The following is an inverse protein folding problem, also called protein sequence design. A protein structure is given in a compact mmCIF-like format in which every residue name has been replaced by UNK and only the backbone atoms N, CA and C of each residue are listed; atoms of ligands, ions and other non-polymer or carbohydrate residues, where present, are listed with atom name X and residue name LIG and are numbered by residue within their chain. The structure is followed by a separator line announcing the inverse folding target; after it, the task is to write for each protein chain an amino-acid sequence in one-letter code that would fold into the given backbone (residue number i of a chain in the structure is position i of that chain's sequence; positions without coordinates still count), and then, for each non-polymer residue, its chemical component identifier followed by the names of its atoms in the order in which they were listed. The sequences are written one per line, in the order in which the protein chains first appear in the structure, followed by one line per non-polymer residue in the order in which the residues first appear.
data_IF_784101159977
#
_entry.id   IF_784101159977
#
_cell.length_a   1.000
_cell.length_b   1.000
_cell.length_c   1.000
_cell.angle_alpha   90.00
_cell.angle_beta   90.00
_cell.angle_gamma   90.00
#
_symmetry.space_group_name_H-M   'P 1'
#
loop_
_entity.id
_entity.type
_entity.pdbx_description
1 polymer ?
#
# COMPACT_ATOMS: atom_id res chain seq x y z
N UNK A 1 -7.83 25.59 14.21
CA UNK A 1 -7.98 24.01 14.15
C UNK A 1 -7.07 23.26 12.36
N UNK A 2 -6.66 21.74 12.91
CA UNK A 2 -5.88 21.56 11.52
C UNK A 2 -7.08 20.57 10.91
N UNK A 3 -7.87 21.25 10.02
CA UNK A 3 -9.14 20.44 9.43
C UNK A 3 -8.66 20.16 8.04
N UNK A 4 -9.25 18.87 7.41
CA UNK A 4 -8.96 18.39 6.56
C UNK A 4 -9.58 19.89 5.38
N UNK A 5 -8.39 19.63 4.03
CA UNK A 5 -9.55 20.69 2.59
C UNK A 5 -9.09 19.64 1.90
N UNK A 6 -10.27 19.97 0.75
CA UNK A 6 -9.62 19.83 -0.67
C UNK A 6 -8.94 21.12 -0.78
N UNK A 7 -8.09 21.34 -1.84
CA UNK A 7 -6.98 21.56 -2.62
C UNK A 7 -7.18 21.86 -4.23
N UNK A 8 -7.88 22.96 -4.44
CA UNK A 8 -8.00 22.49 -6.12
C UNK A 8 -8.66 21.72 -6.69
N UNK A 9 -9.56 21.29 -6.17
CA UNK A 9 -10.52 20.14 -6.04
C UNK A 9 -9.96 18.61 -6.45
N UNK A 10 -8.60 18.45 -6.54
CA UNK A 10 -8.04 17.09 -6.79
C UNK A 10 -7.05 17.08 -5.93
N UNK A 11 -6.71 17.33 -4.96
CA UNK A 11 -6.01 17.28 -3.71
C UNK A 11 -6.76 17.27 -2.17
N UNK A 12 -6.05 16.15 -1.16
CA UNK A 12 -6.38 16.49 0.28
C UNK A 12 -5.40 16.79 0.83
N UNK A 13 -5.67 17.53 1.21
CA UNK A 13 -4.67 18.59 2.81
C UNK A 13 -5.20 18.10 3.94
N UNK A 14 -4.21 17.70 4.72
CA UNK A 14 -4.27 17.32 6.23
C UNK A 14 -2.87 16.82 6.96
N UNK A 15 -3.45 16.77 8.02
CA UNK A 15 -2.61 16.32 9.15
C UNK A 15 -2.32 14.96 8.83
N UNK A 16 -1.60 14.32 9.50
CA UNK A 16 -0.82 13.15 9.31
C UNK A 16 -1.44 12.09 8.31
N UNK A 17 -1.49 12.51 7.03
CA UNK A 17 -2.53 11.21 5.93
C UNK A 17 -1.04 10.34 5.87
N UNK A 18 0.26 10.26 6.44
CA UNK A 18 0.81 9.13 6.60
C UNK A 18 0.46 9.25 7.79
N UNK A 19 -0.03 7.55 8.24
CA UNK A 19 -0.46 6.64 7.59
C UNK A 19 -1.89 6.42 7.01
N UNK A 20 -2.79 7.70 7.81
CA UNK A 20 -4.17 7.95 8.27
C UNK A 20 -4.91 7.35 6.83
N UNK A 21 -4.52 8.14 5.70
CA UNK A 21 -4.36 7.69 4.31
C UNK A 21 -4.73 6.20 4.16
N UNK A 22 -3.95 5.48 4.47
CA UNK A 22 -3.50 4.14 4.32
C UNK A 22 -4.69 3.55 5.38
N UNK A 23 -4.47 3.62 6.31
CA UNK A 23 -5.71 2.97 7.34
C UNK A 23 -7.34 3.48 7.00
N UNK A 24 -8.06 4.40 5.98
CA UNK A 24 -8.68 4.94 5.36
C UNK A 24 -8.96 3.89 4.18
N UNK A 25 -8.19 3.97 3.20
CA UNK A 25 -8.40 3.18 2.19
C UNK A 25 -8.63 1.43 2.53
N UNK A 26 -7.80 0.72 3.51
CA UNK A 26 -8.53 -0.54 3.79
C UNK A 26 -9.91 -0.47 4.55
N UNK A 27 -10.26 0.27 5.38
CA UNK A 27 -11.98 0.58 5.34
C UNK A 27 -12.41 1.10 4.53
N UNK A 28 -12.48 1.34 3.49
CA UNK A 28 -12.81 1.32 2.07
C UNK A 28 -12.98 0.25 1.25
N UNK A 29 -12.09 -0.73 1.21
CA UNK A 29 -12.25 -1.72 0.97
C UNK A 29 -13.18 -2.82 2.05
N UNK A 30 -13.07 -2.79 2.54
CA UNK A 30 -13.77 -3.55 3.74
C UNK A 30 -15.34 -3.03 3.65
N UNK A 31 -15.88 -1.60 3.20
CA UNK A 31 -17.37 -1.66 3.25
C UNK A 31 -17.48 -1.80 1.48
N UNK A 32 -16.21 -1.66 0.71
CA UNK A 32 -16.80 -2.28 -0.95
C UNK A 32 -17.23 -3.41 -1.01
N UNK A 33 -16.11 -4.61 -0.27
CA UNK A 33 -16.80 -5.88 -0.55
C UNK A 33 -18.19 -5.98 0.48
N UNK A 34 -18.39 -5.80 1.32
CA UNK A 34 -19.79 -5.56 1.82
C UNK A 34 -20.61 -4.89 1.46
N UNK A 35 -20.73 -4.18 0.61
CA UNK A 35 -21.81 -3.41 -0.01
C UNK A 35 -21.95 -3.98 -1.14
N UNK A 36 -21.20 -5.03 -1.87
CA UNK A 36 -20.92 -5.47 -2.98
C UNK A 36 -21.38 -7.34 -2.87
N UNK A 37 -21.38 -7.56 -1.58
CA UNK A 37 -22.04 -8.47 -1.35
C UNK A 37 -20.71 -9.96 -1.11
N UNK A 38 -19.76 -9.31 -1.97
CA UNK A 38 -18.46 -10.08 -2.07
C UNK A 38 -17.97 -11.13 -1.02
N UNK A 39 -17.92 -12.30 -1.63
CA UNK A 39 -17.59 -13.81 -0.88
C UNK A 39 -15.90 -14.08 -1.32
N UNK A 40 -15.18 -13.62 -0.66
CA UNK A 40 -13.59 -14.14 -0.82
C UNK A 40 -13.73 -15.30 -0.75
N UNK A 41 -12.59 -16.31 -0.87
CA UNK A 41 -12.53 -17.88 -0.78
C UNK A 41 -11.50 -17.98 0.31
N UNK A 42 -11.05 -17.18 1.04
CA UNK A 42 -10.05 -17.22 2.36
C UNK A 42 -10.56 -16.24 2.98
N UNK A 43 -10.06 -16.25 4.38
CA UNK A 43 -9.84 -15.49 5.56
C UNK A 43 -9.42 -13.95 5.49
N UNK A 44 -10.48 -12.86 5.52
CA UNK A 44 -9.45 -11.90 5.22
C UNK A 44 -9.43 -10.99 6.55
N UNK A 45 -8.25 -10.55 6.92
CA UNK A 45 -8.25 -9.58 8.11
C UNK A 45 -7.17 -8.31 7.62
N UNK A 46 -8.19 -7.47 8.13
CA UNK A 46 -7.53 -5.82 7.54
C UNK A 46 -7.50 -5.23 9.25
N UNK A 47 -5.74 -4.53 9.04
CA UNK A 47 -5.61 -4.30 10.28
C UNK A 47 -5.12 -3.04 10.15
N UNK A 48 -5.10 -2.08 11.13
CA UNK A 48 -4.37 -0.83 10.88
C UNK A 48 -3.21 -1.06 12.50
N UNK A 49 -2.26 -1.26 12.01
CA UNK A 49 -1.01 -1.40 12.77
C UNK A 49 -0.79 0.38 13.53
N UNK A 50 0.13 -0.01 14.98
CA UNK A 50 0.59 0.79 15.53
C UNK A 50 1.80 0.73 15.92
N UNK A 51 3.00 2.28 15.48
CA UNK A 51 4.42 1.85 16.11
C UNK A 51 5.23 2.21 14.97
N UNK A 52 4.80 2.30 14.02
CA UNK A 52 5.17 2.15 12.59
C UNK A 52 6.96 2.85 13.06
N UNK A 53 6.28 4.19 12.57
CA UNK A 53 7.47 5.14 12.90
C UNK A 53 8.21 4.92 13.67
N UNK A 54 8.44 3.86 14.62
CA UNK A 54 9.84 3.78 16.30
C UNK A 54 9.44 2.19 16.12
N UNK A 55 9.92 1.52 14.54
CA UNK A 55 10.48 -0.08 14.57
C UNK A 55 9.49 -1.19 14.03
N UNK A 56 8.25 -0.72 13.03
CA UNK A 56 7.24 -1.53 13.39
C UNK A 56 6.50 -2.53 14.05
N UNK A 57 6.54 -2.04 15.52
CA UNK A 57 6.14 -2.84 16.44
C UNK A 57 4.97 -3.25 16.30
N UNK A 58 4.49 -2.49 15.77
CA UNK A 58 2.48 -3.29 15.35
C UNK A 58 2.34 -4.35 14.65
N UNK A 59 3.00 -3.93 13.67
CA UNK A 59 3.41 -4.87 12.29
C UNK A 59 3.82 -6.23 12.96
N UNK A 60 5.03 -5.72 13.46
CA UNK A 60 5.42 -7.14 14.09
C UNK A 60 4.28 -8.48 15.12
N UNK A 61 3.87 -7.23 15.85
CA UNK A 61 3.00 -8.05 16.80
C UNK A 61 1.81 -8.70 15.77
N UNK A 62 1.30 -7.98 14.98
CA UNK A 62 0.36 -8.58 14.19
C UNK A 62 0.32 -9.64 13.25
N UNK A 63 1.48 -9.40 12.64
CA UNK A 63 1.75 -10.67 11.57
C UNK A 63 2.30 -11.99 12.72
N UNK A 64 2.94 -11.94 13.82
CA UNK A 64 3.18 -13.21 14.68
C UNK A 64 1.83 -13.64 15.08
N UNK A 65 0.91 -12.98 15.01
CA UNK A 65 -0.36 -13.55 15.57
C UNK A 65 -1.56 -13.97 14.87
N UNK A 66 -1.28 -13.26 13.81
CA UNK A 66 -2.01 -13.58 12.74
C UNK A 66 -1.78 -14.56 12.01
N UNK A 67 -0.64 -14.83 11.75
CA UNK A 67 0.68 -16.00 10.91
C UNK A 67 -0.06 -16.03 9.35
N UNK A 68 -0.50 -14.90 8.58
CA UNK A 68 -1.21 -15.23 7.57
C UNK A 68 -0.16 -15.54 6.57
N UNK A 69 -0.89 -16.40 5.69
CA UNK A 69 -0.24 -16.73 3.99
C UNK A 69 0.27 -15.72 3.56
N UNK A 70 -0.30 -14.76 2.86
CA UNK A 70 -0.17 -13.12 2.01
C UNK A 70 -0.92 -12.01 2.78
N UNK A 71 0.40 -11.02 2.76
CA UNK A 71 0.33 -9.79 2.91
C UNK A 71 0.31 -8.71 1.85
N UNK A 72 -1.28 -7.93 1.78
CA UNK A 72 -0.78 -6.90 0.92
C UNK A 72 -0.94 -5.70 1.90
N UNK A 73 0.01 -4.84 2.08
CA UNK A 73 0.94 -3.58 2.88
C UNK A 73 0.31 -2.62 2.29
N UNK A 74 -0.35 -1.46 2.97
CA UNK A 74 -0.55 -0.29 1.96
C UNK A 74 0.35 0.89 2.63
N UNK A 75 0.83 1.58 2.13
CA UNK A 75 1.82 2.91 2.68
C UNK A 75 1.66 3.85 2.31
N UNK A 76 2.41 5.30 3.04
CA UNK A 76 2.81 6.04 1.33
C UNK A 76 3.67 6.13 0.59
N UNK A 77 4.33 7.14 0.59
CA UNK A 77 5.34 6.84 -0.57
C UNK A 77 5.85 8.60 -0.77
N UNK A 78 6.88 8.86 -0.90
CA UNK A 78 7.63 10.33 -1.90
C UNK A 78 6.87 10.91 -2.62
N UNK A 79 6.39 11.71 -3.19
CA UNK A 79 6.15 11.79 -4.69
C UNK A 79 7.41 13.19 -4.19
N UNK A 80 8.07 12.40 -5.90
CA UNK A 80 9.38 13.14 -6.22
C UNK A 80 9.44 14.33 -7.14
N UNK A 81 7.97 14.59 -6.86
CA UNK A 81 7.66 15.94 -8.06
C UNK A 81 7.59 17.01 -7.06
N UNK A 82 7.54 16.68 -5.81
CA UNK A 82 7.87 18.18 -4.75
C UNK A 82 9.25 18.53 -5.04
N UNK A 83 8.94 19.92 -4.32
CA UNK A 83 9.98 20.97 -4.42
C UNK A 83 11.18 20.49 -3.73
N UNK A 84 12.21 21.03 -4.13
CA UNK A 84 13.41 20.15 -3.57
C UNK A 84 13.91 18.59 -3.60
N UNK A 85 13.35 18.04 -4.01
CA UNK A 85 13.47 16.23 -4.11
C UNK A 85 14.19 16.12 -5.00
N UNK A 86 15.26 15.30 -5.15
CA UNK A 86 16.13 14.56 -6.27
C UNK A 86 15.41 13.68 -6.76
N UNK A 87 14.85 13.22 -7.62
CA UNK A 87 14.71 11.99 -8.40
C UNK A 87 15.53 11.04 -8.75
N UNK A 88 16.98 11.30 -9.24
CA UNK A 88 18.20 10.55 -9.48
C UNK A 88 18.14 9.69 -8.27
N UNK A 89 18.01 10.30 -7.33
CA UNK A 89 18.15 9.34 -5.38
C UNK A 89 17.02 8.76 -4.59
N UNK A 90 16.10 9.02 -5.54
CA UNK A 90 14.71 9.22 -4.96
C UNK A 90 13.85 8.08 -5.82
N UNK A 91 13.70 7.99 -7.36
CA UNK A 91 12.87 7.43 -8.20
C UNK A 91 11.96 8.64 -8.60
N UNK A 92 11.22 8.22 -9.83
CA UNK A 92 10.27 8.97 -10.24
C UNK A 92 9.14 8.82 -10.33
N UNK A 93 8.63 9.61 -9.01
CA UNK A 93 7.17 8.62 -8.53
C UNK A 93 6.44 10.24 -8.56
N UNK A 94 5.19 10.86 -8.96
CA UNK A 94 4.44 11.21 -9.24
C UNK A 94 2.59 11.24 -8.45
N UNK A 95 2.52 12.36 -7.67
CA UNK A 95 0.92 12.56 -7.49
C UNK A 95 0.23 12.98 -8.65
N UNK A 96 -1.09 11.96 -8.61
CA UNK A 96 -1.98 11.83 -9.90
C UNK A 96 -1.08 11.23 -11.16
N UNK A 97 -0.25 10.42 -10.70
CA UNK A 97 -0.26 8.85 -11.91
C UNK A 97 -0.01 7.58 -11.26
N UNK A 98 -1.03 7.20 -10.38
CA UNK A 98 -1.75 6.11 -9.48
C UNK A 98 -0.81 5.64 -8.59
N UNK A 99 -0.83 4.55 -8.11
CA UNK A 99 -0.25 4.08 -7.00
C UNK A 99 1.21 3.33 -7.31
N UNK A 100 2.36 3.52 -6.09
CA UNK A 100 3.42 3.02 -6.51
C UNK A 100 3.57 1.35 -5.79
N UNK A 101 3.92 0.54 -6.78
CA UNK A 101 4.54 -0.66 -6.84
C UNK A 101 5.71 -1.00 -6.24
N UNK A 102 6.50 -1.48 -5.52
CA UNK A 102 7.99 -1.72 -5.39
C UNK A 102 8.62 -2.93 -5.21
N UNK A 103 9.61 -2.72 -5.95
CA UNK A 103 10.53 -3.86 -6.62
C UNK A 103 11.48 -3.78 -5.44
N UNK A 104 11.51 -4.75 -4.12
CA UNK A 104 12.64 -4.93 -3.27
C UNK A 104 12.63 -6.20 -2.04
N UNK A 105 13.69 -6.14 -1.25
CA UNK A 105 14.11 -7.66 -0.68
C UNK A 105 12.54 -8.27 0.08
N UNK A 106 12.04 -7.07 0.74
CA UNK A 106 10.76 -7.53 1.52
C UNK A 106 9.27 -7.62 0.32
N UNK A 107 9.22 -7.20 -0.26
CA UNK A 107 8.29 -7.90 -1.26
C UNK A 107 8.66 -8.81 -2.84
N UNK A 108 7.39 -10.08 -2.13
CA UNK A 108 7.64 -11.42 -3.25
C UNK A 108 6.82 -10.72 -4.34
N UNK A 109 7.93 -11.26 -5.45
CA UNK A 109 7.72 -10.92 -6.69
C UNK A 109 6.47 -11.56 -7.33
N UNK A 110 6.08 -12.91 -7.11
CA UNK A 110 4.71 -13.98 -7.84
C UNK A 110 3.33 -12.76 -7.30
N UNK A 111 3.14 -12.37 -6.41
CA UNK A 111 2.24 -11.38 -5.30
C UNK A 111 2.15 -10.05 -6.29
N UNK A 112 3.62 -9.40 -6.38
CA UNK A 112 3.54 -8.42 -7.35
C UNK A 112 3.24 -8.38 -8.56
N UNK A 113 3.53 -9.35 -9.05
CA UNK A 113 3.20 -9.60 -10.46
C UNK A 113 1.48 -10.06 -10.78
N UNK A 114 1.34 -10.38 -9.53
CA UNK A 114 -0.21 -10.48 -9.37
C UNK A 114 -1.25 -9.43 -9.10
N UNK A 115 -0.78 -8.10 -8.65
CA UNK A 115 -0.81 -6.84 -8.26
C UNK A 115 -0.85 -5.82 -9.83
N UNK A 116 0.59 -6.27 -10.44
CA UNK A 116 0.50 -5.47 -11.60
C UNK A 116 -0.33 -6.13 -12.60
N UNK A 117 -0.60 -7.58 -12.93
CA UNK A 117 -1.40 -8.16 -13.88
C UNK A 117 -2.95 -7.69 -13.50
N UNK A 118 -3.41 -7.62 -12.25
CA UNK A 118 -4.13 -6.83 -11.72
C UNK A 118 -4.99 -5.56 -12.38
N UNK A 119 -3.92 -4.76 -12.12
CA UNK A 119 -4.23 -3.39 -12.38
C UNK A 119 -3.87 -3.06 -13.96
N UNK A 120 -3.11 -3.95 -15.10
CA UNK A 120 -3.36 -3.83 -16.11
C UNK A 120 -4.62 -4.36 -16.79
N UNK A 121 -5.01 -5.29 -16.23
CA UNK A 121 -6.86 -5.70 -16.92
C UNK A 121 -8.08 -5.35 -16.25
N UNK A 122 -7.29 -4.25 -15.01
CA UNK A 122 -8.35 -3.33 -14.42
C UNK A 122 -8.71 -1.93 -15.35
N UNK A 123 -7.61 -1.47 -15.71
CA UNK A 123 -6.63 -0.53 -16.15
C UNK A 123 -6.50 0.38 -15.42
N UNK A 124 -5.71 0.23 -14.41
CA UNK A 124 -5.78 1.17 -12.96
C UNK A 124 -4.37 1.51 -13.52
N UNK A 125 -3.97 2.97 -13.38
CA UNK A 125 -2.78 3.57 -13.81
C UNK A 125 -1.60 3.04 -12.31
N UNK A 126 -0.41 2.79 -13.20
CA UNK A 126 0.91 2.05 -11.59
C UNK A 126 2.05 2.75 -12.05
N UNK A 127 2.82 3.00 -10.66
CA UNK A 127 4.05 3.75 -11.09
C UNK A 127 4.81 2.28 -10.73
N UNK A 128 6.26 2.54 -10.89
CA UNK A 128 7.12 1.09 -10.53
C UNK A 128 7.85 1.95 -9.48
N UNK A 129 8.19 1.28 -8.36
CA UNK A 129 9.37 1.78 -7.17
C UNK A 129 10.41 0.89 -7.04
N UNK A 130 11.77 1.05 -6.68
CA UNK A 130 12.93 -0.08 -6.27
C UNK A 130 13.14 0.44 -4.95
N UNK A 131 13.36 -0.68 -4.19
CA UNK A 131 13.75 -0.53 -2.90
C UNK A 131 15.25 -1.27 -2.35
N UNK A 132 16.33 -0.67 -1.93
CA UNK A 132 17.53 -1.14 -2.12
C UNK A 132 17.45 -2.18 -1.25
N UNK A 133 17.77 -1.90 0.32
CA UNK A 133 17.45 -3.07 1.29
C UNK A 133 16.13 -3.23 2.71
N UNK A 134 15.56 -1.97 2.29
CA UNK A 134 14.37 -2.65 2.98
C UNK A 134 13.29 -1.46 2.46
N UNK A 135 11.84 -1.63 2.86
CA UNK A 135 10.97 -0.36 2.20
C UNK A 135 11.00 0.16 3.18
N UNK A 136 11.23 0.35 4.42
CA UNK A 136 10.78 1.11 5.55
C UNK A 136 9.57 1.22 6.12
N UNK A 137 8.52 0.17 5.80
CA UNK A 137 7.20 0.08 6.05
C UNK A 137 6.72 -1.33 6.91
N UNK A 138 5.80 -1.18 7.16
CA UNK A 138 5.41 -2.79 7.59
C UNK A 138 5.46 -3.94 6.93
N UNK A 139 5.61 -3.86 5.38
CA UNK A 139 5.95 -5.22 5.08
C UNK A 139 7.26 -5.39 5.06
N UNK A 140 8.26 -5.04 5.74
CA UNK A 140 9.38 -5.17 6.41
C UNK A 140 8.94 -6.57 7.17
N UNK A 141 8.25 -5.84 8.34
CA UNK A 141 7.73 -6.91 9.23
C UNK A 141 7.02 -8.01 8.64
N UNK A 142 5.76 -8.01 8.00
CA UNK A 142 5.16 -9.10 7.38
C UNK A 142 6.34 -10.35 6.81
N UNK A 143 6.68 -9.80 5.92
CA UNK A 143 7.80 -10.82 4.83
C UNK A 143 8.95 -11.29 5.85
N UNK A 144 9.83 -10.71 6.92
CA UNK A 144 10.35 -11.36 7.57
C UNK A 144 10.08 -12.33 8.61
N UNK A 145 8.65 -12.37 9.45
CA UNK A 145 7.91 -12.96 9.91
C UNK A 145 7.71 -14.14 9.80
N UNK A 146 7.73 -15.10 10.71
CA UNK A 146 6.75 -16.76 10.72
C UNK A 146 7.73 -17.44 10.06
N UNK A 147 7.38 -17.88 8.68
CA UNK A 147 8.14 -18.59 8.03
C UNK A 147 8.45 -18.29 6.43
N UNK A 148 8.24 -16.45 6.45
CA UNK A 148 8.10 -16.03 5.20
C UNK A 148 6.96 -15.83 4.39
N UNK A 149 6.37 -14.34 5.13
CA UNK A 149 4.87 -14.35 4.46
C UNK A 149 5.07 -13.83 3.29
N UNK A 150 4.63 -13.97 1.76
CA UNK A 150 4.31 -13.93 1.03
C UNK A 150 3.86 -12.29 1.00
N UNK A 151 4.55 -10.89 0.87
CA UNK A 151 3.87 -9.77 1.19
C UNK A 151 4.18 -8.66 -0.03
N UNK A 152 3.50 -7.49 -0.29
CA UNK A 152 3.76 -6.95 -1.23
C UNK A 152 3.38 -5.60 -0.52
N UNK A 153 4.32 -4.67 -1.41
CA UNK A 153 3.58 -3.20 -0.74
C UNK A 153 2.65 -1.85 -1.95
N UNK A 154 1.87 -1.54 -1.82
CA UNK A 154 1.03 -0.82 -2.33
C UNK A 154 0.98 0.65 -2.51
N UNK A 155 1.77 1.53 -2.48
CA UNK A 155 2.36 2.81 -1.90
C UNK A 155 1.52 4.01 -2.41
N UNK A 156 0.83 4.95 -1.58
CA UNK A 156 0.01 6.43 -2.33
C UNK A 156 1.24 7.42 -1.79
N UNK A 157 1.15 7.95 -3.01
CA UNK A 157 2.28 9.13 -3.72
C UNK A 157 1.68 10.00 -3.00
N UNK A 158 2.44 10.64 -1.78
CA UNK A 158 2.03 11.52 -1.15
C UNK A 158 3.29 13.06 -1.13
N UNK A 159 2.96 13.78 -0.79
CA UNK A 159 3.77 15.55 -0.60
C UNK A 159 3.72 15.67 0.54
N UNK A 160 4.92 16.17 0.92
CA UNK A 160 5.50 16.75 2.48
C UNK A 160 5.82 15.53 3.22
N UNK A 161 5.94 14.73 3.02
CA UNK A 161 5.93 13.36 4.18
C UNK A 161 6.68 14.04 5.62
N UNK A 162 5.95 13.31 6.74
CA UNK A 162 6.31 13.52 7.91
C UNK A 162 6.37 15.48 8.25
N UNK A 163 6.04 16.17 7.48
CA UNK A 163 5.39 17.57 7.51
C UNK A 163 4.30 17.93 8.61
N UNK A 164 4.07 19.22 9.31
CA UNK A 164 2.73 19.07 9.60
C UNK A 164 1.30 18.91 8.43
N UNK A 165 1.53 19.38 7.70
CA UNK A 165 0.37 19.37 6.85
C UNK A 165 1.07 18.64 5.21
N UNK A 166 0.27 17.56 5.00
CA UNK A 166 0.77 16.85 3.46
C UNK A 166 -0.02 16.92 2.99
N UNK A 167 -0.27 15.90 1.67
CA UNK A 167 -0.72 16.55 0.53
C UNK A 167 -1.32 14.84 -0.56
N UNK A 168 -1.81 14.67 -0.84
CA UNK A 168 -2.16 13.54 -1.87
C UNK A 168 -3.16 13.84 -2.85
N UNK A 169 -3.25 13.60 -4.15
CA UNK A 169 -4.09 13.28 -4.97
C UNK A 169 -5.58 12.30 -5.15
N UNK A 170 -6.27 12.50 -4.73
CA UNK A 170 -7.71 12.22 -4.77
C UNK A 170 -7.71 10.88 -5.47
N UNK A 171 -7.51 10.99 -6.58
CA UNK A 171 -7.20 9.72 -7.60
C UNK A 171 -6.61 8.66 -7.63
N UNK A 172 -4.90 9.18 -6.94
CA UNK A 172 -4.42 8.03 -6.26
C UNK A 172 -5.03 7.28 -5.22
N UNK A 173 -5.61 8.01 -4.13
CA UNK A 173 -5.88 7.32 -3.10
C UNK A 173 -7.34 6.40 -3.45
N UNK A 174 -8.11 6.80 -4.61
CA UNK A 174 -9.16 6.09 -5.53
C UNK A 174 -8.57 4.79 -6.19
N UNK A 175 -7.35 4.99 -6.55
CA UNK A 175 -6.62 4.08 -7.55
C UNK A 175 -6.24 2.96 -6.73
N UNK A 176 -5.55 3.41 -5.66
CA UNK A 176 -5.27 2.32 -4.38
C UNK A 176 -6.06 1.45 -4.03
N UNK A 177 -7.34 1.68 -3.58
CA UNK A 177 -8.63 1.50 -3.03
C UNK A 177 -9.07 0.57 -4.43
N UNK A 178 -8.86 0.31 -5.32
CA UNK A 178 -9.54 -0.11 -6.50
C UNK A 178 -8.62 -1.28 -6.99
N UNK A 179 -7.27 -1.12 -6.47
CA UNK A 179 -6.28 -2.26 -6.96
C UNK A 179 -6.09 -3.51 -5.74
N UNK A 180 -6.69 -2.75 -4.44
CA UNK A 180 -6.11 -3.63 -3.57
C UNK A 180 -7.66 -4.33 -3.27
N UNK A 181 -8.53 -3.94 -3.86
CA UNK A 181 -10.01 -4.53 -3.72
C UNK A 181 -9.82 -5.40 -5.25
N UNK A 182 -9.53 -5.14 -6.33
CA UNK A 182 -9.63 -5.92 -7.56
C UNK A 182 -8.54 -6.96 -7.39
N UNK A 183 -7.41 -6.97 -7.01
CA UNK A 183 -6.05 -7.70 -6.33
C UNK A 183 -6.86 -9.11 -5.18
N UNK A 184 -7.45 -8.54 -4.20
CA UNK A 184 -7.86 -9.37 -3.09
C UNK A 184 -9.42 -10.22 -3.81
N UNK A 185 -9.91 -9.69 -4.83
CA UNK A 185 -11.28 -10.38 -6.03
C UNK A 185 -10.40 -11.80 -6.73
N UNK A 186 -8.96 -11.22 -7.49
CA UNK A 186 -8.43 -12.03 -8.47
C UNK A 186 -7.44 -13.33 -7.52
N UNK A 187 -6.91 -13.15 -6.21
CA UNK A 187 -6.24 -14.18 -5.36
C UNK A 187 -7.19 -15.50 -5.48
N UNK A 188 -6.87 -16.76 -5.90
CA UNK A 188 -7.46 -17.76 -5.92
C UNK A 188 -7.21 -18.54 -5.05
N UNK A 189 -7.74 -19.85 -4.59
CA UNK A 189 -7.95 -20.53 -3.76
C UNK A 189 -6.68 -21.51 -3.55
N UNK A 190 -5.78 -21.39 -2.80
CA UNK A 190 -4.48 -22.66 -2.58
C UNK A 190 -3.31 -21.89 -3.44
N UNK A 191 -3.42 -20.98 -4.25
CA UNK A 191 -2.42 -19.83 -4.10
C UNK A 191 -1.24 -19.71 -3.67
N UNK A 192 0.06 -20.23 -3.79
CA UNK A 192 0.88 -20.60 -2.58
C UNK A 192 2.00 -19.33 -2.81
N UNK A 193 2.00 -18.56 -3.78
CA UNK A 193 3.16 -17.76 -4.56
C UNK A 193 4.33 -17.85 -4.55
N UNK A 194 4.70 -18.92 -4.47
CA UNK A 194 6.29 -20.00 -4.26
C UNK A 194 7.29 -19.48 -5.45
N UNK A 195 8.57 -19.20 -5.39
CA UNK A 195 9.23 -19.34 -6.62
C UNK A 195 9.20 -20.44 -7.46
N UNK A 196 9.95 -21.49 -6.30
CA UNK A 196 9.94 -23.11 -6.21
C UNK A 196 8.44 -24.04 -6.47
N UNK A 197 8.30 -24.27 -7.47
CA UNK A 197 7.32 -25.62 -7.39
C UNK A 197 7.59 -26.59 -7.23
#
# INVERSE_FOLDING_TARGET
EDTFMVLNKDWYVARALDNRAGGFMIAEVARLLHEEGTKLPFGLYITNSVQEEIGLRGAQMIAERISPDVAIVTDVTHCTHTPMMNKIDNGDVAAGKGPGVTYGPAVQNNLLQRIIDTADAEKIPLQRMAASRFTGTDTDAFAYSNKGVASALISLPLRYMHTTVEMVHRDDVENCIKLILATLKNIQPGEDFKYIR
#
